data_IF_320707956398
#
_entry.id   IF_320707956398
#
_cell.length_a   1.000
_cell.length_b   1.000
_cell.length_c   1.000
_cell.angle_alpha   90.00
_cell.angle_beta   90.00
_cell.angle_gamma   90.00
#
_symmetry.space_group_name_H-M   'P 1'
#
loop_
_entity.id
_entity.type
_entity.pdbx_description
1 polymer ?
#
# COMPACT_ATOMS: atom_id res chain seq x y z
N UNK A 1 -13.67 12.03 21.90
CA UNK A 1 -12.90 11.65 20.84
C UNK A 1 -11.42 12.05 20.97
N UNK A 2 -10.30 11.70 21.79
CA UNK A 2 -8.93 11.81 21.61
C UNK A 2 -8.58 11.20 20.14
N UNK A 3 -7.82 12.51 19.04
CA UNK A 3 -6.96 12.12 18.18
C UNK A 3 -6.19 11.23 18.36
N UNK A 4 -5.93 10.15 18.22
CA UNK A 4 -5.04 9.04 18.40
C UNK A 4 -3.40 9.86 17.25
N UNK A 5 -2.65 9.94 18.08
CA UNK A 5 -1.01 10.94 17.92
C UNK A 5 -0.26 9.67 17.74
N UNK A 6 0.23 8.79 16.34
CA UNK A 6 1.31 7.99 16.21
C UNK A 6 2.45 8.60 15.66
N UNK A 7 3.42 8.89 16.62
CA UNK A 7 4.56 9.51 16.05
C UNK A 7 4.30 11.03 15.48
N UNK A 8 3.46 11.77 15.97
CA UNK A 8 3.82 13.33 15.48
C UNK A 8 2.25 13.14 14.34
N UNK A 9 1.92 12.07 14.23
CA UNK A 9 0.94 12.08 12.61
C UNK A 9 -0.76 11.50 13.52
N UNK A 10 -1.67 12.23 12.96
CA UNK A 10 -2.96 11.88 13.07
C UNK A 10 -3.60 10.78 12.91
N UNK A 11 -4.09 10.15 13.53
CA UNK A 11 -4.93 8.73 13.28
C UNK A 11 -6.60 9.77 12.13
N UNK A 12 -6.76 9.03 11.29
CA UNK A 12 -7.81 9.41 10.40
C UNK A 12 -8.53 8.77 9.67
N UNK A 13 -10.09 8.64 10.22
CA UNK A 13 -10.79 7.26 9.37
C UNK A 13 -10.96 7.16 8.09
N UNK A 14 -10.79 8.76 7.41
CA UNK A 14 -10.78 8.54 6.03
C UNK A 14 -9.84 9.40 5.58
N UNK A 15 -8.67 9.04 4.65
CA UNK A 15 -7.12 9.88 4.85
C UNK A 15 -7.98 10.68 3.59
N UNK A 16 -8.83 10.63 2.02
CA UNK A 16 -9.16 11.32 1.07
C UNK A 16 -9.68 12.51 1.61
N UNK A 17 -9.19 13.48 1.12
CA UNK A 17 -10.09 15.05 1.05
C UNK A 17 -11.00 14.99 0.50
N UNK A 18 -12.11 15.14 0.61
CA UNK A 18 -13.76 15.29 -0.09
C UNK A 18 -13.18 16.21 -1.26
N UNK A 19 -13.85 15.82 -2.54
CA UNK A 19 -13.68 16.81 -3.88
C UNK A 19 -12.48 17.20 -4.50
N UNK A 20 -11.21 16.28 -3.79
CA UNK A 20 -10.18 16.00 -4.23
C UNK A 20 -9.40 14.91 -4.48
N UNK A 21 -8.55 14.73 -5.30
CA UNK A 21 -7.58 13.15 -5.27
C UNK A 21 -6.06 13.35 -4.35
N UNK A 22 -6.14 14.01 -3.25
CA UNK A 22 -5.09 14.64 -1.72
C UNK A 22 -5.35 13.80 -0.91
N UNK A 23 -4.73 13.48 -0.39
CA UNK A 23 -4.72 12.48 1.60
C UNK A 23 -4.77 13.64 2.36
N UNK A 24 -4.88 13.29 3.39
CA UNK A 24 -5.49 14.06 4.54
C UNK A 24 -3.39 14.23 4.90
N UNK A 25 -2.76 15.04 5.24
CA UNK A 25 -1.28 15.54 5.84
C UNK A 25 -0.56 15.04 6.70
N UNK A 26 0.20 14.38 6.50
CA UNK A 26 0.68 13.60 8.57
C UNK A 26 -0.47 12.69 9.22
N UNK A 27 -0.92 11.91 8.42
CA UNK A 27 -2.10 11.34 8.72
C UNK A 27 -1.33 9.52 8.64
N UNK A 28 -2.33 9.27 9.68
CA UNK A 28 -2.01 7.72 9.85
C UNK A 28 -3.48 7.19 9.71
N UNK A 29 -3.95 6.02 8.77
CA UNK A 29 -4.81 5.38 8.66
C UNK A 29 -4.99 4.04 8.27
N UNK A 30 -5.90 3.37 8.57
CA UNK A 30 -6.53 1.75 8.02
C UNK A 30 -6.72 1.58 6.62
N UNK A 31 -6.13 0.86 5.31
CA UNK A 31 -7.16 0.83 4.03
C UNK A 31 -6.95 -0.49 3.73
N UNK A 32 -8.18 -1.01 3.47
CA UNK A 32 -7.86 -2.39 2.37
C UNK A 32 -9.74 -2.56 1.75
N UNK A 33 -9.76 -3.17 0.51
CA UNK A 33 -11.00 -3.56 0.25
C UNK A 33 -12.11 -3.77 1.51
N UNK A 34 -13.14 -2.95 1.00
CA UNK A 34 -14.85 -3.43 2.14
C UNK A 34 -14.99 -4.96 1.99
N UNK A 35 -14.98 -5.44 1.40
CA UNK A 35 -15.95 -6.60 1.02
C UNK A 35 -14.65 -7.97 1.48
N UNK A 36 -13.24 -7.60 1.39
CA UNK A 36 -12.44 -8.33 1.53
C UNK A 36 -12.07 -8.92 3.13
N UNK A 37 -12.00 -10.22 3.52
CA UNK A 37 -12.18 -11.32 4.61
C UNK A 37 -10.99 -11.82 4.60
N UNK A 38 -10.53 -12.21 5.82
CA UNK A 38 -9.48 -13.14 5.69
C UNK A 38 -9.84 -14.75 5.95
N UNK A 39 -9.53 -15.78 6.04
CA UNK A 39 -9.90 -16.91 6.15
C UNK A 39 -10.58 -17.52 7.94
N UNK A 40 -10.15 -16.60 8.45
CA UNK A 40 -10.90 -16.80 9.86
C UNK A 40 -12.03 -15.52 9.61
N UNK A 41 -12.56 -14.82 8.66
CA UNK A 41 -13.71 -14.27 8.28
C UNK A 41 -13.59 -12.26 8.73
N UNK A 42 -12.28 -12.11 9.45
CA UNK A 42 -11.80 -10.54 9.84
C UNK A 42 -11.41 -9.59 8.53
N UNK A 43 -11.73 -8.70 8.59
CA UNK A 43 -11.66 -7.74 7.63
C UNK A 43 -10.04 -7.18 7.40
N UNK A 44 -9.68 -7.92 6.17
CA UNK A 44 -8.52 -7.14 5.93
C UNK A 44 -8.02 -5.69 5.34
N UNK A 45 -7.08 -5.46 6.55
CA UNK A 45 -6.91 -3.66 6.54
C UNK A 45 -4.95 -3.56 6.58
N UNK A 46 -4.59 -2.74 6.01
CA UNK A 46 -3.42 -2.06 5.97
C UNK A 46 -3.10 -1.14 6.76
N UNK A 47 -1.88 -0.83 7.05
CA UNK A 47 -1.84 0.85 7.54
C UNK A 47 -0.93 1.50 7.15
N UNK A 48 -1.46 3.36 7.06
CA UNK A 48 -0.63 3.43 5.74
C UNK A 48 -0.40 4.67 6.49
N UNK A 49 0.60 5.65 6.61
CA UNK A 49 1.06 7.29 6.25
C UNK A 49 1.57 8.05 5.18
N UNK A 50 0.90 8.95 5.44
CA UNK A 50 0.94 10.38 4.59
C UNK A 50 2.06 11.13 5.38
N UNK A 51 3.01 12.29 4.41
CA UNK A 51 4.10 13.17 5.00
C UNK A 51 3.12 14.32 4.72
N UNK A 52 3.74 15.12 5.53
CA UNK A 52 3.48 16.75 5.16
C UNK A 52 2.30 17.58 4.09
N UNK A 53 3.01 16.31 2.64
CA UNK A 53 2.10 16.87 1.31
C UNK A 53 0.92 16.43 1.30
N UNK A 54 0.79 15.02 2.29
CA UNK A 54 -0.34 14.15 1.47
C UNK A 54 -0.09 12.94 0.81
N UNK A 55 0.80 13.07 0.58
CA UNK A 55 1.65 11.53 -0.41
C UNK A 55 1.80 10.52 0.26
N UNK A 56 1.41 9.64 0.21
CA UNK A 56 1.73 8.28 0.68
C UNK A 56 3.07 7.65 1.37
N UNK A 57 3.55 7.89 2.19
CA UNK A 57 5.23 7.70 2.68
C UNK A 57 5.18 5.98 3.45
N UNK A 58 4.32 5.61 3.91
CA UNK A 58 4.59 4.12 4.04
C UNK A 58 3.32 3.71 3.91
N UNK A 59 3.29 1.60 4.01
CA UNK A 59 2.32 1.16 3.81
C UNK A 59 2.87 -0.35 4.45
N UNK A 60 1.98 -0.55 5.52
CA UNK A 60 2.32 -1.65 6.40
C UNK A 60 0.97 -3.05 6.66
N UNK A 61 1.82 -4.01 6.15
CA UNK A 61 1.07 -5.22 6.76
C UNK A 61 1.31 -6.40 7.90
N UNK A 62 0.37 -6.59 8.76
CA UNK A 62 0.80 -7.13 10.14
C UNK A 62 -0.44 -8.17 10.47
N UNK A 63 -0.21 -9.17 9.56
CA UNK A 63 0.49 -9.49 8.44
C UNK A 63 -0.15 -9.40 7.15
N UNK A 64 0.53 -10.00 6.40
CA UNK A 64 0.19 -10.19 4.97
C UNK A 64 -0.61 -11.13 4.48
N UNK A 65 -1.97 -10.99 3.98
CA UNK A 65 -3.14 -12.01 4.27
C UNK A 65 -3.60 -12.19 2.62
N UNK A 66 -4.35 -13.32 2.20
CA UNK A 66 -4.46 -14.05 0.98
C UNK A 66 -6.27 -13.50 1.81
N UNK A 67 -7.11 -12.53 1.08
CA UNK A 67 -8.29 -12.69 0.93
C UNK A 67 -9.26 -14.53 0.98
N UNK A 68 -10.14 -14.46 1.59
CA UNK A 68 -10.84 -15.70 1.35
C UNK A 68 -11.57 -16.31 0.31
N UNK A 69 -12.08 -14.95 -0.63
CA UNK A 69 -12.77 -15.17 -1.65
C UNK A 69 -11.71 -14.41 -2.98
N UNK A 70 -11.58 -14.77 -3.89
CA UNK A 70 -10.97 -13.95 -4.96
C UNK A 70 -12.14 -12.78 -5.63
N UNK A 71 -11.57 -11.72 -5.41
CA UNK A 71 -12.22 -10.67 -6.38
C UNK A 71 -11.58 -10.17 -7.52
N UNK A 72 -12.16 -9.74 -8.67
CA UNK A 72 -11.78 -9.32 -9.60
C UNK A 72 -11.20 -7.64 -9.66
N UNK A 73 -9.84 -7.70 -10.44
CA UNK A 73 -9.28 -6.69 -10.43
C UNK A 73 -11.00 -5.30 -11.05
N UNK A 74 -10.65 -4.55 -9.63
CA UNK A 74 -11.10 -2.77 -10.24
C UNK A 74 -10.37 -2.05 -10.69
N UNK A 75 -9.91 -1.52 -11.35
CA UNK A 75 -9.08 -0.55 -11.96
C UNK A 75 -9.64 0.90 -11.80
N UNK A 76 -9.43 1.83 -11.10
CA UNK A 76 -10.09 3.12 -10.53
C UNK A 76 -9.09 3.97 -9.68
N UNK A 77 -8.46 5.07 -10.13
CA UNK A 77 -8.10 6.20 -9.86
C UNK A 77 -6.73 7.09 -10.26
N UNK A 78 -6.95 8.17 -10.41
CA UNK A 78 -5.76 9.29 -10.68
C UNK A 78 -5.29 9.37 -9.53
N UNK A 79 -4.17 9.03 -9.48
CA UNK A 79 -3.51 9.48 -8.15
C UNK A 79 -2.34 10.52 -8.66
N UNK A 80 -2.33 11.48 -7.55
CA UNK A 80 -1.72 12.71 -7.29
C UNK A 80 -0.50 12.27 -7.96
N UNK A 81 0.42 13.21 -8.90
CA UNK A 81 1.61 12.91 -9.84
C UNK A 81 1.56 12.05 -10.26
N UNK A 82 0.15 11.64 -11.34
CA UNK A 82 0.52 10.57 -12.62
C UNK A 82 0.74 11.61 -13.56
N UNK A 83 1.37 11.02 -14.67
CA UNK A 83 2.02 11.34 -15.43
C UNK A 83 1.73 10.25 -16.53
N UNK A 84 1.51 10.86 -18.10
CA UNK A 84 1.57 9.35 -19.39
C UNK A 84 2.89 8.59 -18.93
N UNK A 85 2.65 7.35 -19.21
CA UNK A 85 3.74 6.12 -18.94
C UNK A 85 3.53 5.71 -17.19
N UNK A 86 2.73 6.45 -16.81
CA UNK A 86 2.29 5.83 -15.30
C UNK A 86 1.00 5.38 -15.34
N UNK A 87 0.85 4.07 -14.69
CA UNK A 87 -0.09 3.53 -13.99
C UNK A 87 -0.78 4.25 -12.84
N UNK A 88 -2.10 3.77 -12.41
CA UNK A 88 -2.40 3.65 -10.86
C UNK A 88 -1.97 2.63 -10.22
N UNK A 89 -0.76 2.34 -9.75
CA UNK A 89 0.25 1.12 -9.01
C UNK A 89 -0.55 0.98 -7.63
N UNK A 90 -1.10 -0.11 -7.39
CA UNK A 90 -1.25 -0.44 -5.61
C UNK A 90 0.29 -0.75 -5.15
N UNK A 91 0.21 -0.17 -4.00
CA UNK A 91 1.08 -0.82 -2.83
C UNK A 91 0.95 -1.90 -2.41
N UNK A 92 -0.27 -2.74 -2.10
CA UNK A 92 -0.68 -3.54 -1.57
C UNK A 92 -1.85 -3.92 -2.69
N UNK A 93 -1.65 -5.25 -3.25
CA UNK A 93 -2.56 -5.54 -4.80
C UNK A 93 -3.91 -6.12 -4.16
N UNK A 94 -4.86 -5.85 -4.99
CA UNK A 94 -6.29 -6.68 -5.17
C UNK A 94 -6.66 -8.08 -4.44
N UNK A 95 -5.48 -9.03 -4.70
CA UNK A 95 -4.75 -10.05 -4.50
C UNK A 95 -5.10 -10.65 -3.24
N UNK A 96 -4.80 -8.95 -2.38
CA UNK A 96 -4.35 -9.19 -1.13
C UNK A 96 -4.77 -8.63 0.03
N UNK A 97 -6.37 -8.10 -1.15
CA UNK A 97 -6.91 -7.20 -0.20
C UNK A 97 -6.76 -5.71 -0.06
N UNK A 98 -6.15 -4.89 -1.01
CA UNK A 98 -5.67 -3.75 -0.56
C UNK A 98 -6.64 -3.61 -1.67
N UNK A 99 -7.00 -1.61 -0.84
CA UNK A 99 -8.04 -0.84 -1.27
C UNK A 99 -7.67 -0.95 -2.57
N UNK A 100 -9.23 -0.50 -3.28
CA UNK A 100 -9.14 0.23 -4.93
C UNK A 100 -9.34 1.44 -5.10
N UNK A 101 -8.91 2.28 -3.65
CA UNK A 101 -9.18 4.02 -3.77
C UNK A 101 -7.19 4.58 -3.74
N UNK A 102 -7.46 5.64 -3.65
CA UNK A 102 -6.37 6.60 -3.38
C UNK A 102 -5.85 6.56 -1.94
N UNK A 103 -5.90 5.87 -0.90
CA UNK A 103 -5.63 5.64 0.10
C UNK A 103 -4.51 4.15 -0.21
N UNK A 104 -4.47 3.90 -1.18
CA UNK A 104 -3.58 2.89 -1.32
C UNK A 104 -2.88 2.53 -3.00
N UNK A 105 -3.08 3.93 -3.81
CA UNK A 105 -2.90 3.78 -5.10
C UNK A 105 -1.89 4.72 -5.18
N UNK A 106 -0.89 4.38 -6.16
CA UNK A 106 0.24 5.56 -6.38
C UNK A 106 0.14 5.68 -7.85
N UNK A 107 0.98 6.74 -8.24
CA UNK A 107 1.52 7.06 -9.63
C UNK A 107 2.76 6.01 -10.12
N UNK A 108 3.15 5.27 -10.47
CA UNK A 108 3.87 4.04 -11.08
C UNK A 108 4.15 3.89 -12.31
N UNK A 109 5.37 3.74 -13.14
CA UNK A 109 5.59 3.65 -14.54
C UNK A 109 5.13 2.15 -14.50
N UNK A 110 4.52 1.94 -15.74
CA UNK A 110 3.91 0.99 -16.09
C UNK A 110 4.92 -0.01 -16.02
N UNK A 111 5.88 -0.22 -16.40
CA UNK A 111 7.37 -0.90 -16.14
C UNK A 111 7.50 -1.64 -14.90
N UNK A 112 7.33 -0.59 -14.02
CA UNK A 112 7.82 -0.76 -12.41
C UNK A 112 6.40 -1.84 -12.20
N UNK A 113 4.98 -1.39 -12.38
CA UNK A 113 3.96 -1.68 -11.76
C UNK A 113 3.22 -3.34 -12.57
N UNK A 114 3.34 -3.52 -14.10
CA UNK A 114 3.30 -4.79 -15.15
C UNK A 114 4.25 -5.59 -14.80
N UNK A 115 5.47 -5.39 -14.46
CA UNK A 115 6.95 -6.76 -14.25
C UNK A 115 7.49 -6.25 -12.89
N UNK A 116 7.99 -5.44 -12.40
CA UNK A 116 8.88 -6.07 -10.72
C UNK A 116 8.12 -5.84 -10.19
N UNK A 117 6.76 -4.98 -9.80
CA UNK A 117 5.90 -5.10 -8.59
C UNK A 117 5.56 -6.77 -8.83
N UNK A 118 4.73 -7.07 -10.03
CA UNK A 118 3.86 -8.25 -10.47
C UNK A 118 5.13 -8.97 -10.42
N UNK A 119 6.48 -9.45 -10.35
CA UNK A 119 7.05 -10.46 -9.66
C UNK A 119 6.75 -10.16 -7.95
N UNK A 120 7.35 -9.30 -7.22
CA UNK A 120 6.86 -9.49 -5.73
C UNK A 120 5.96 -10.25 -5.49
N UNK A 121 4.80 -9.53 -6.00
CA UNK A 121 3.22 -10.04 -5.27
C UNK A 121 3.03 -11.26 -5.68
N UNK A 122 3.32 -12.27 -6.77
CA UNK A 122 3.69 -13.55 -7.64
C UNK A 122 4.32 -14.55 -6.59
N UNK A 123 5.26 -13.32 -5.96
CA UNK A 123 6.24 -14.06 -4.73
C UNK A 123 5.76 -14.04 -3.67
N UNK A 124 5.19 -13.36 -3.02
CA UNK A 124 4.02 -13.05 -1.65
C UNK A 124 3.21 -14.01 -2.05
N UNK A 125 2.26 -13.97 -3.62
CA UNK A 125 1.30 -15.14 -3.47
C UNK A 125 1.50 -16.80 -2.95
N UNK A 126 2.71 -17.10 -3.41
CA UNK A 126 3.02 -18.02 -3.60
C UNK A 126 3.76 -18.61 -2.22
N UNK A 127 4.62 -17.77 -1.52
CA UNK A 127 4.79 -18.05 0.11
C UNK A 127 3.62 -17.62 1.45
N UNK A 128 2.34 -17.18 0.18
CA UNK A 128 1.30 -17.16 1.90
C UNK A 128 0.19 -18.58 1.12
N UNK A 129 0.49 -19.13 -0.17
CA UNK A 129 -0.13 -20.35 -0.80
C UNK A 129 0.54 -21.48 -0.07
N UNK A 130 2.07 -21.64 0.41
CA UNK A 130 2.56 -22.69 0.92
C UNK A 130 2.43 -22.24 2.47
N UNK A 131 1.58 -21.34 3.29
CA UNK A 131 1.15 -21.29 4.66
C UNK A 131 1.89 -20.31 4.94
N UNK A 132 2.95 -19.50 4.47
CA UNK A 132 3.98 -18.52 5.35
C UNK A 132 3.38 -17.78 5.89
N UNK A 133 3.55 -16.96 6.99
CA UNK A 133 3.12 -15.85 7.68
C UNK A 133 4.32 -15.01 7.74
N UNK A 134 4.25 -13.71 7.38
CA UNK A 134 5.22 -12.84 7.51
C UNK A 134 4.83 -11.00 7.30
N UNK A 135 5.33 -10.17 7.67
CA UNK A 135 4.79 -9.13 7.49
C UNK A 135 5.05 -8.07 6.29
N UNK A 136 4.71 -7.03 5.85
CA UNK A 136 5.77 -6.34 5.08
C UNK A 136 5.83 -4.43 4.76
N UNK A 137 6.95 -4.15 4.53
CA UNK A 137 6.91 -3.07 4.67
C UNK A 137 6.89 -2.22 3.79
N UNK A 138 6.73 -1.63 3.06
CA UNK A 138 6.88 -0.30 1.79
C UNK A 138 7.26 0.87 2.33
N UNK A 139 8.11 1.39 2.12
CA UNK A 139 8.15 2.91 2.09
C UNK A 139 8.70 3.43 0.71
N UNK A 140 7.59 4.46 0.31
CA UNK A 140 7.53 5.25 -0.93
C UNK A 140 8.35 6.44 -0.97
N UNK A 141 9.07 6.50 -1.96
CA UNK A 141 10.20 7.14 -2.11
C UNK A 141 9.73 8.42 -3.12
N UNK A 142 10.03 9.76 -2.77
CA UNK A 142 10.23 11.06 -3.28
C UNK A 142 11.79 12.29 -3.28
N UNK A 143 11.51 12.18 -4.64
CA UNK A 143 11.87 13.59 -4.59
C UNK A 143 11.58 15.30 -4.16
N UNK A 144 12.18 15.83 -3.28
CA UNK A 144 11.91 17.05 -2.54
C UNK A 144 10.63 16.90 -2.27
N UNK A 145 9.47 18.14 -3.41
CA UNK A 145 8.68 18.47 -3.18
C UNK A 145 7.47 17.56 -4.25
N UNK A 146 8.22 16.81 -5.05
CA UNK A 146 7.59 15.91 -6.06
C UNK A 146 6.56 14.98 -5.40
N UNK A 147 5.28 14.99 -6.28
CA UNK A 147 4.08 13.98 -5.90
C UNK A 147 3.97 12.80 -6.13
N UNK A 148 5.12 13.17 -7.48
CA UNK A 148 5.53 11.19 -8.28
C UNK A 148 6.29 10.32 -7.30
N UNK A 149 6.18 9.10 -6.90
CA UNK A 149 6.98 8.41 -6.08
C UNK A 149 8.47 8.39 -6.95
N UNK A 150 9.67 8.32 -6.68
CA UNK A 150 10.50 7.91 -7.46
C UNK A 150 11.03 6.63 -7.22
N UNK A 151 10.79 6.26 -6.51
CA UNK A 151 10.69 4.24 -6.03
C UNK A 151 10.32 4.01 -4.82
N UNK A 152 10.59 2.54 -4.43
CA UNK A 152 9.73 1.89 -3.48
C UNK A 152 11.39 0.82 -2.39
N UNK A 153 10.93 0.94 -1.57
CA UNK A 153 11.71 0.05 -0.13
C UNK A 153 11.10 -0.56 -0.20
N UNK A 154 11.39 -2.30 -0.19
CA UNK A 154 10.14 -3.28 0.57
C UNK A 154 11.36 -4.19 1.32
N UNK A 155 10.75 -4.16 2.61
CA UNK A 155 10.64 -4.94 3.42
C UNK A 155 9.77 -6.01 4.10
N UNK A 156 10.18 -7.69 3.94
CA UNK A 156 9.62 -8.62 4.48
C UNK A 156 9.80 -8.84 5.93
N UNK A 157 9.17 -9.03 6.94
CA UNK A 157 9.74 -9.21 8.59
C UNK A 157 8.91 -10.61 8.47
N UNK A 158 9.85 -11.77 9.07
CA UNK A 158 9.59 -12.73 9.48
C UNK A 158 8.97 -12.91 10.92
N UNK A 159 8.36 -13.74 11.41
CA UNK A 159 8.22 -14.32 12.31
C UNK A 159 9.11 -14.03 13.71
N UNK A 160 10.16 -14.40 13.62
CA UNK A 160 11.28 -14.65 14.06
C UNK A 160 12.25 -13.28 14.16
N UNK A 161 11.62 -12.55 13.49
CA UNK A 161 11.92 -10.88 13.32
C UNK A 161 12.90 -10.44 12.64
N UNK A 162 13.28 -11.51 11.81
CA UNK A 162 14.51 -11.21 10.68
C UNK A 162 13.84 -10.84 9.47
N UNK A 163 14.48 -9.60 9.05
CA UNK A 163 13.96 -8.68 8.14
C UNK A 163 14.80 -9.07 6.80
N UNK A 164 14.14 -9.00 5.57
CA UNK A 164 14.69 -9.56 4.19
C UNK A 164 13.96 -7.87 3.34
N UNK A 165 15.16 -7.10 2.83
CA UNK A 165 15.28 -6.01 2.25
C UNK A 165 15.32 -6.49 0.43
N UNK A 166 14.41 -5.95 0.38
CA UNK A 166 14.42 -6.40 -1.68
C UNK A 166 15.40 -5.30 -2.01
N UNK A 167 15.96 -5.41 -3.52
CA UNK A 167 16.55 -4.17 -4.14
C UNK A 167 15.52 -2.93 -4.21
N UNK A 168 16.03 -1.86 -4.77
CA UNK A 168 15.16 -0.98 -4.22
C UNK A 168 14.72 -0.79 -6.25
N UNK A 169 13.39 -0.54 -5.83
CA UNK A 169 12.91 -0.36 -7.25
C UNK A 169 12.79 1.07 -7.37
N UNK A 170 13.28 1.66 -8.73
CA UNK A 170 13.47 3.00 -9.26
C UNK A 170 12.02 2.53 -10.16
N UNK A 171 10.90 4.18 -9.76
CA UNK A 171 10.03 4.58 -10.42
C UNK A 171 10.10 6.05 -11.63
#
# INVERSE_FOLDING_TARGET
>A
MEKLIVNGKKYVDSPLIPGSNHLAKDAVYTAGRRETVDAAGKPIRYVYTTDRLGRISSAHARPLKLPKQKFRPSHQGNPVGKVPGDHAGHLFANIFGGSEKLDNIVAQLDNVNLSKMKKIENRWLKKLEAGEVFDVDIKVLYDGSGLRPTGFKITEILPDGKRLRLDEIVN
#
